data_IF_776725833720
#
_entry.id   IF_776725833720
#
_cell.length_a   1.000
_cell.length_b   1.000
_cell.length_c   1.000
_cell.angle_alpha   90.00
_cell.angle_beta   90.00
_cell.angle_gamma   90.00
#
_symmetry.space_group_name_H-M   'P 1'
#
loop_
_entity.id
_entity.type
_entity.pdbx_description
1 polymer ?
#
# COMPACT_ATOMS: atom_id res chain seq x y z
N UNK A 1 8.02 -12.63 33.98
CA UNK A 1 9.43 -12.96 33.87
C UNK A 1 9.97 -13.56 32.29
N UNK A 2 11.55 -13.41 32.50
CA UNK A 2 12.23 -14.22 31.70
C UNK A 2 12.17 -15.85 31.70
N UNK A 3 11.75 -16.98 30.94
CA UNK A 3 11.78 -18.12 31.03
C UNK A 3 10.17 -18.68 31.00
N UNK A 4 9.19 -17.96 31.73
CA UNK A 4 8.04 -18.44 32.36
C UNK A 4 7.17 -18.76 30.66
N UNK A 5 6.10 -19.93 30.87
CA UNK A 5 5.41 -20.53 29.43
C UNK A 5 4.88 -18.86 28.76
N UNK A 6 4.68 -17.94 29.36
CA UNK A 6 3.38 -16.97 29.13
C UNK A 6 4.94 -16.22 28.07
N UNK A 7 5.96 -15.71 28.67
CA UNK A 7 7.54 -15.09 27.86
C UNK A 7 7.34 -16.17 26.84
N UNK A 8 7.49 -17.49 26.63
CA UNK A 8 8.12 -18.04 25.81
C UNK A 8 6.87 -17.73 24.49
N UNK A 9 5.57 -18.51 24.84
CA UNK A 9 4.41 -17.54 24.19
C UNK A 9 4.32 -16.65 23.54
N UNK A 10 4.61 -15.60 24.24
CA UNK A 10 4.44 -14.29 23.84
C UNK A 10 5.98 -14.28 22.91
N UNK A 11 6.81 -14.33 23.24
CA UNK A 11 7.89 -14.63 21.94
C UNK A 11 7.78 -15.43 20.47
N UNK A 12 6.79 -15.82 20.62
CA UNK A 12 6.73 -17.20 19.81
C UNK A 12 5.57 -15.94 18.99
N UNK A 13 4.62 -16.24 19.49
CA UNK A 13 3.29 -15.01 18.38
C UNK A 13 3.79 -13.95 18.24
N UNK A 14 4.62 -12.94 18.80
CA UNK A 14 5.46 -11.73 18.47
C UNK A 14 6.36 -12.19 17.13
N UNK A 15 6.90 -13.10 17.07
CA UNK A 15 8.15 -13.42 16.28
C UNK A 15 7.12 -13.71 14.62
N UNK A 16 6.21 -14.58 14.77
CA UNK A 16 4.97 -15.17 13.86
C UNK A 16 4.54 -13.98 13.41
N UNK A 17 3.59 -13.39 14.29
CA UNK A 17 3.21 -12.00 13.52
C UNK A 17 4.39 -11.28 12.64
N UNK A 18 5.76 -11.39 12.97
CA UNK A 18 6.29 -10.41 12.70
C UNK A 18 6.80 -11.05 10.83
N UNK A 19 6.95 -12.66 11.00
CA UNK A 19 7.52 -12.89 10.07
C UNK A 19 6.29 -13.17 8.58
N UNK A 20 5.09 -13.55 9.37
CA UNK A 20 3.81 -13.36 7.99
C UNK A 20 2.86 -12.28 8.35
N UNK A 21 3.74 -10.88 8.66
CA UNK A 21 2.46 -9.80 8.44
C UNK A 21 2.70 -9.26 6.60
N UNK A 22 3.41 -9.69 6.31
CA UNK A 22 3.84 -8.97 4.72
C UNK A 22 2.87 -10.03 4.00
N UNK A 23 2.83 -11.87 4.12
CA UNK A 23 1.99 -12.51 3.60
C UNK A 23 0.65 -12.57 3.83
N UNK A 24 0.19 -12.60 5.31
CA UNK A 24 -1.20 -12.71 5.32
C UNK A 24 -1.32 -11.76 6.97
N UNK A 25 -1.75 -10.52 6.50
CA UNK A 25 -2.09 -9.07 7.80
C UNK A 25 -2.99 -9.53 8.15
N UNK A 26 -4.26 -10.87 7.96
CA UNK A 26 -5.10 -10.99 8.91
C UNK A 26 -4.63 -12.11 9.61
N UNK A 27 -3.70 -13.22 9.52
CA UNK A 27 -3.11 -14.39 10.37
C UNK A 27 -2.08 -13.06 11.65
N UNK A 28 -1.60 -11.85 11.14
CA UNK A 28 -0.25 -11.30 11.97
C UNK A 28 -0.95 -10.78 12.79
N UNK A 29 -2.35 -10.11 12.63
CA UNK A 29 -3.18 -9.25 13.47
C UNK A 29 -4.18 -10.18 14.55
N UNK A 30 -4.10 -11.80 14.23
CA UNK A 30 -4.76 -12.39 15.11
C UNK A 30 -3.57 -13.20 16.04
N UNK A 31 -2.16 -13.16 15.64
CA UNK A 31 -1.39 -13.09 16.45
C UNK A 31 -1.04 -12.20 17.30
N UNK A 32 -0.62 -10.44 16.86
CA UNK A 32 -1.07 -10.00 17.46
C UNK A 32 -2.04 -9.58 18.85
N UNK A 33 -3.20 -9.94 18.62
CA UNK A 33 -3.91 -10.05 19.77
C UNK A 33 -3.85 -10.59 20.73
N UNK A 34 -3.23 -12.36 20.45
CA UNK A 34 -2.45 -12.84 21.50
C UNK A 34 -1.38 -12.66 22.36
N UNK A 35 -0.88 -12.22 21.34
CA UNK A 35 0.52 -11.16 22.15
C UNK A 35 -0.23 -9.50 23.05
N UNK A 36 -1.20 -9.36 23.26
CA UNK A 36 -1.48 -8.19 23.84
C UNK A 36 -2.27 -8.74 25.13
N UNK A 37 -3.00 -9.86 24.78
CA UNK A 37 -3.88 -10.75 25.53
C UNK A 37 -2.43 -11.56 26.82
N UNK A 38 -1.36 -11.40 26.10
CA UNK A 38 -0.49 -12.11 27.46
C UNK A 38 -0.29 -10.90 28.08
N UNK A 39 0.44 -9.56 27.68
CA UNK A 39 0.48 -8.52 28.25
C UNK A 39 0.01 -7.95 29.18
N UNK A 40 -1.25 -8.31 28.59
CA UNK A 40 -2.54 -7.89 29.96
C UNK A 40 -2.63 -8.96 30.73
N UNK A 41 -2.45 -10.42 30.63
CA UNK A 41 -3.15 -11.03 31.47
C UNK A 41 -1.44 -11.60 32.55
N UNK A 42 -0.46 -11.27 32.05
CA UNK A 42 0.38 -11.84 32.52
C UNK A 42 1.65 -10.72 32.69
N UNK A 43 1.78 -9.83 32.24
CA UNK A 43 2.41 -8.56 32.46
C UNK A 43 2.36 -8.04 33.53
N UNK A 44 3.50 -7.47 34.23
CA UNK A 44 3.79 -6.86 35.07
C UNK A 44 4.48 -5.42 35.37
N UNK A 45 2.97 -4.58 36.06
CA UNK A 45 3.49 -3.46 35.96
C UNK A 45 4.99 -3.32 36.41
N UNK A 46 5.94 -2.10 36.23
CA UNK A 46 7.30 -2.06 36.53
C UNK A 46 7.35 -0.34 35.97
N UNK A 47 8.17 0.24 37.71
CA UNK A 47 8.43 1.50 37.24
C UNK A 47 9.40 1.73 37.22
N UNK A 48 9.85 2.41 36.12
CA UNK A 48 11.18 2.82 35.76
C UNK A 48 11.82 4.15 36.09
N UNK A 49 12.31 4.66 36.64
CA UNK A 49 13.13 5.58 36.64
C UNK A 49 14.01 6.25 35.64
N UNK A 50 13.63 6.77 34.88
CA UNK A 50 14.66 7.74 33.46
C UNK A 50 15.30 8.72 34.27
N UNK A 51 16.67 9.01 34.99
CA UNK A 51 17.69 10.26 35.25
C UNK A 51 17.59 11.08 34.34
N UNK A 52 17.16 10.96 32.92
CA UNK A 52 17.79 12.01 32.53
C UNK A 52 16.42 12.28 30.87
N UNK A 53 16.21 11.24 30.63
CA UNK A 53 15.09 10.74 30.01
C UNK A 53 14.93 9.91 29.63
N UNK A 54 13.42 9.68 28.31
CA UNK A 54 13.20 8.54 27.98
C UNK A 54 13.22 9.05 26.33
N UNK A 55 13.66 8.49 25.18
CA UNK A 55 13.52 8.66 24.23
C UNK A 55 12.31 7.53 23.38
N UNK A 56 11.37 8.46 22.67
CA UNK A 56 10.27 7.22 22.01
C UNK A 56 10.77 6.92 20.52
N UNK A 57 10.76 5.91 20.04
CA UNK A 57 11.51 5.06 18.90
C UNK A 57 10.26 4.27 18.61
N UNK A 58 8.89 4.36 19.13
CA UNK A 58 8.02 3.29 19.07
C UNK A 58 7.54 2.83 17.57
N UNK A 59 8.14 3.81 16.44
CA UNK A 59 7.06 3.74 15.02
C UNK A 59 6.01 4.63 15.27
N UNK A 60 5.01 4.34 13.85
CA UNK A 60 4.16 4.90 13.78
C UNK A 60 2.55 3.99 14.19
N UNK A 61 1.47 4.84 13.81
CA UNK A 61 -0.16 3.79 13.96
C UNK A 61 -0.81 3.67 12.71
N UNK A 62 0.33 2.86 11.74
CA UNK A 62 -0.64 2.35 10.43
C UNK A 62 -1.18 0.44 10.85
N UNK A 63 -0.95 0.01 12.19
CA UNK A 63 -1.29 -1.08 12.23
C UNK A 63 -2.83 -0.90 13.51
N UNK A 64 -2.81 0.75 13.51
CA UNK A 64 -3.91 0.76 14.69
C UNK A 64 -5.38 1.56 13.91
N UNK A 65 -5.86 0.71 13.25
CA UNK A 65 -7.53 1.09 12.38
C UNK A 65 -8.08 2.32 12.62
N UNK A 66 -8.01 2.29 14.57
CA UNK A 66 -8.74 3.47 14.35
C UNK A 66 -8.19 5.10 14.59
N UNK A 67 -7.09 4.89 14.76
CA UNK A 67 -5.84 5.71 14.45
C UNK A 67 -6.48 6.45 13.36
N UNK A 68 -6.30 5.37 12.31
CA UNK A 68 -5.32 5.21 11.04
C UNK A 68 -6.80 5.90 10.01
N UNK A 69 -8.41 5.42 10.85
CA UNK A 69 -9.91 6.25 10.18
C UNK A 69 -9.63 8.08 11.11
N UNK A 70 -8.85 8.13 11.95
CA UNK A 70 -9.23 9.16 12.58
C UNK A 70 -8.55 10.13 12.18
N UNK A 71 -7.18 9.70 11.71
CA UNK A 71 -6.40 10.79 11.18
C UNK A 71 -6.12 10.72 9.90
N UNK A 72 -5.89 9.51 8.96
CA UNK A 72 -5.41 9.82 7.68
C UNK A 72 -7.08 8.40 6.81
N UNK A 73 -8.60 8.39 7.38
CA UNK A 73 -9.02 8.30 6.47
C UNK A 73 -9.34 7.52 4.99
N UNK A 74 -8.64 8.33 4.41
CA UNK A 74 -8.73 8.15 2.65
C UNK A 74 -7.55 6.43 2.85
N UNK A 75 -6.48 7.04 3.95
CA UNK A 75 -5.96 5.40 3.40
C UNK A 75 -6.55 4.25 4.37
N UNK A 76 -7.89 3.96 4.57
CA UNK A 76 -8.42 2.94 5.30
C UNK A 76 -8.17 1.68 4.25
N UNK A 77 -8.60 2.12 3.47
CA UNK A 77 -8.86 0.55 2.38
C UNK A 77 -7.59 -0.05 2.17
N UNK A 78 -6.13 1.14 2.39
CA UNK A 78 -4.68 0.70 2.05
C UNK A 78 -4.79 -0.88 3.06
N UNK A 79 -3.73 -1.82 1.99
CA UNK A 79 -2.41 -2.76 3.36
C UNK A 79 -1.64 -1.66 4.25
N UNK A 80 -1.94 -2.46 5.34
CA UNK A 80 -1.18 -1.52 6.12
C UNK A 80 0.75 -2.20 5.86
N UNK A 81 1.23 -1.62 5.49
CA UNK A 81 3.10 -1.90 5.69
C UNK A 81 3.76 -1.28 6.57
N UNK A 82 4.80 -2.12 6.91
CA UNK A 82 5.67 -1.87 7.86
C UNK A 82 5.69 -3.24 9.22
N UNK A 83 5.99 -2.60 10.55
CA UNK A 83 6.73 -3.52 11.82
C UNK A 83 5.04 -3.71 12.18
N UNK A 84 4.53 -4.76 12.47
CA UNK A 84 3.53 -5.32 13.35
C UNK A 84 3.20 -4.18 15.31
N UNK A 85 4.64 -3.56 15.01
CA UNK A 85 4.94 -3.14 16.31
C UNK A 85 4.52 -1.23 15.92
N UNK A 86 4.30 -0.75 14.76
CA UNK A 86 3.41 0.15 14.79
C UNK A 86 2.00 0.35 15.18
N UNK A 87 2.00 0.38 16.22
CA UNK A 87 0.26 0.72 16.51
C UNK A 87 -0.07 1.68 17.64
N UNK A 88 0.60 2.89 17.19
CA UNK A 88 0.66 4.34 17.98
C UNK A 88 0.75 4.49 19.11
N UNK A 89 1.43 3.59 19.98
CA UNK A 89 1.19 3.19 21.70
C UNK A 89 2.60 4.74 21.98
N UNK A 90 3.40 4.79 20.98
CA UNK A 90 4.64 5.45 21.59
C UNK A 90 3.89 7.06 21.28
N UNK A 91 2.96 7.26 20.33
CA UNK A 91 2.28 8.48 20.26
C UNK A 91 1.30 8.95 21.08
N UNK A 92 0.32 7.75 21.83
CA UNK A 92 -0.18 7.96 22.62
C UNK A 92 0.24 8.42 23.87
N UNK A 93 1.31 7.54 24.44
CA UNK A 93 2.09 8.01 25.55
C UNK A 93 2.61 9.10 25.54
N UNK A 94 3.08 9.73 24.25
CA UNK A 94 3.02 11.48 24.11
C UNK A 94 2.21 12.24 24.80
N UNK A 95 1.46 12.04 23.68
CA UNK A 95 -0.59 12.87 24.34
C UNK A 95 -0.80 12.46 25.53
N UNK A 96 -0.70 11.64 26.36
CA UNK A 96 -1.05 10.90 27.88
C UNK A 96 -0.36 12.14 28.47
N UNK A 97 1.30 12.93 27.95
CA UNK A 97 1.99 13.47 29.04
C UNK A 97 2.11 15.35 27.98
N UNK A 98 0.87 15.44 27.40
CA UNK A 98 0.32 17.08 26.90
C UNK A 98 1.25 17.21 25.50
N UNK A 99 1.80 16.11 24.98
CA UNK A 99 3.15 16.45 24.03
C UNK A 99 1.82 16.95 22.66
N UNK A 100 2.54 17.93 21.62
CA UNK A 100 2.03 18.10 20.57
C UNK A 100 2.08 17.19 19.78
N UNK A 101 0.89 16.81 19.32
CA UNK A 101 1.03 16.37 17.44
C UNK A 101 0.68 16.89 16.07
N UNK A 102 1.27 16.70 15.11
CA UNK A 102 1.36 17.42 13.95
C UNK A 102 1.69 16.02 12.76
N UNK A 103 0.99 16.53 11.41
CA UNK A 103 1.07 15.67 10.90
C UNK A 103 0.56 14.44 10.49
N UNK A 104 -0.43 14.09 11.39
CA UNK A 104 -1.08 12.55 11.72
C UNK A 104 -1.80 12.48 10.14
N UNK A 105 -2.22 13.32 9.53
CA UNK A 105 -3.15 13.06 8.00
C UNK A 105 -2.06 12.47 7.05
N UNK A 106 -0.23 12.95 7.32
CA UNK A 106 0.33 12.31 6.63
C UNK A 106 1.08 10.79 6.42
N UNK A 107 0.55 10.03 5.78
CA UNK A 107 0.27 8.77 5.74
C UNK A 107 1.14 8.50 3.93
N UNK A 108 2.05 7.38 4.16
CA UNK A 108 2.78 7.20 3.10
C UNK A 108 2.14 5.75 1.77
N UNK A 109 1.75 6.02 0.94
CA UNK A 109 0.91 5.12 0.26
C UNK A 109 1.79 5.02 -1.10
N UNK A 110 2.31 3.43 -1.24
CA UNK A 110 3.10 2.67 -1.69
C UNK A 110 2.27 2.15 -3.03
N UNK A 111 2.39 2.54 -4.13
CA UNK A 111 1.98 1.76 -5.20
C UNK A 111 2.83 1.76 -6.57
N UNK A 112 3.97 0.48 -6.91
CA UNK A 112 4.86 0.37 -7.42
C UNK A 112 4.28 -0.42 -8.37
N UNK A 113 4.51 0.49 -10.17
CA UNK A 113 3.62 -0.44 -11.00
C UNK A 113 5.60 -1.01 -11.99
N UNK A 114 6.34 -0.48 -11.72
CA UNK A 114 7.87 -0.96 -11.73
C UNK A 114 8.11 -2.25 -10.92
N UNK A 115 8.68 -3.23 -11.39
CA UNK A 115 8.59 -3.93 -12.30
C UNK A 115 7.25 -4.44 -12.52
N UNK A 116 7.02 -5.06 -13.45
CA UNK A 116 7.64 -4.91 -15.31
C UNK A 116 7.58 -3.41 -15.45
N UNK A 117 8.70 -2.99 -16.43
CA UNK A 117 8.91 -1.42 -17.23
C UNK A 117 7.65 -1.13 -17.97
N UNK A 118 7.04 -2.19 -18.58
CA UNK A 118 6.31 -2.02 -19.83
C UNK A 118 4.61 -1.63 -19.07
N UNK A 119 4.76 -2.08 -17.74
CA UNK A 119 3.63 -1.24 -17.16
C UNK A 119 3.71 0.68 -16.76
N UNK A 120 4.49 0.78 -16.81
CA UNK A 120 5.19 2.22 -16.69
C UNK A 120 5.06 3.02 -18.29
N UNK A 121 5.37 2.09 -19.20
CA UNK A 121 4.77 2.75 -20.34
C UNK A 121 2.93 2.83 -21.26
N UNK A 122 2.73 2.08 -19.76
CA UNK A 122 0.57 2.38 -20.12
C UNK A 122 -0.20 3.47 -19.75
N UNK A 123 -0.67 3.74 -19.59
CA UNK A 123 -1.65 4.60 -19.22
C UNK A 123 -2.20 4.38 -17.93
N UNK A 124 -2.37 4.95 -16.43
CA UNK A 124 -2.72 4.97 -15.29
C UNK A 124 -4.02 6.11 -15.37
N UNK A 125 -5.10 5.52 -15.01
CA UNK A 125 -6.56 6.17 -15.07
C UNK A 125 -7.20 6.09 -13.94
N UNK A 126 -7.84 7.60 -13.59
CA UNK A 126 -8.28 7.21 -12.06
C UNK A 126 -10.21 6.74 -12.34
N UNK A 127 -10.82 6.83 -11.20
CA UNK A 127 -12.39 5.96 -11.43
C UNK A 127 -13.05 6.88 -12.42
N UNK A 128 -12.76 7.98 -13.20
CA UNK A 128 -13.53 8.90 -14.16
C UNK A 128 -12.87 8.38 -15.79
N UNK A 129 -11.80 7.29 -15.96
CA UNK A 129 -11.35 6.96 -17.31
C UNK A 129 -10.28 8.48 -17.19
N UNK A 130 -9.34 9.33 -16.33
CA UNK A 130 -8.83 10.41 -16.91
C UNK A 130 -6.82 9.81 -16.10
N UNK A 131 -6.15 10.33 -16.94
CA UNK A 131 -5.00 10.42 -16.72
C UNK A 131 -4.73 11.03 -15.35
N UNK A 132 -3.77 11.52 -14.41
CA UNK A 132 -3.65 12.13 -13.47
C UNK A 132 -2.35 12.32 -12.98
N UNK A 133 -1.33 11.85 -13.03
CA UNK A 133 0.14 11.32 -12.89
C UNK A 133 0.83 10.87 -13.83
N UNK A 134 2.29 10.88 -14.09
CA UNK A 134 3.28 10.25 -14.85
C UNK A 134 3.40 8.78 -14.22
N UNK A 135 3.35 8.15 -14.79
CA UNK A 135 3.37 6.78 -15.02
C UNK A 135 4.79 6.26 -14.39
N UNK A 136 5.94 7.07 -14.64
CA UNK A 136 7.22 6.91 -14.35
C UNK A 136 7.80 7.13 -12.86
N UNK A 137 6.80 7.72 -12.47
CA UNK A 137 7.21 8.78 -11.20
C UNK A 137 7.42 7.85 -10.03
N UNK A 138 7.86 8.19 -9.15
CA UNK A 138 8.58 7.15 -7.66
C UNK A 138 7.19 6.74 -7.31
N UNK A 139 6.48 5.47 -7.01
CA UNK A 139 6.12 4.84 -6.72
C UNK A 139 4.78 5.30 -5.41
N UNK A 140 5.46 6.19 -4.44
CA UNK A 140 5.02 6.73 -3.49
C UNK A 140 4.20 7.65 -4.17
N UNK A 141 4.69 8.94 -4.91
CA UNK A 141 4.38 9.74 -5.44
C UNK A 141 2.99 9.30 -6.32
N UNK A 142 3.15 8.54 -7.15
CA UNK A 142 1.65 7.93 -7.43
C UNK A 142 0.87 7.29 -6.39
N UNK A 143 1.64 6.87 -5.40
CA UNK A 143 0.44 6.32 -4.61
C UNK A 143 -0.14 7.66 -3.82
N UNK A 144 0.41 8.45 -3.43
CA UNK A 144 0.19 9.51 -2.93
C UNK A 144 -1.41 10.37 -3.65
N UNK A 145 -0.97 10.57 -4.94
CA UNK A 145 -1.87 11.33 -5.73
C UNK A 145 -3.16 10.29 -6.18
N UNK A 146 -2.63 9.09 -6.09
CA UNK A 146 -4.07 8.27 -6.00
C UNK A 146 -5.09 8.04 -4.61
N UNK A 147 -4.47 8.36 -3.96
CA UNK A 147 -5.01 8.32 -2.70
C UNK A 147 -5.75 9.53 -2.06
N UNK A 148 -4.89 10.54 -2.41
CA UNK A 148 -5.22 11.99 -1.68
C UNK A 148 -6.09 12.76 -3.02
N UNK A 149 -6.08 12.34 -4.21
CA UNK A 149 -7.11 12.81 -5.39
C UNK A 149 -8.03 12.17 -6.00
N UNK A 150 -7.65 11.11 -6.07
CA UNK A 150 -8.48 10.20 -6.84
C UNK A 150 -9.05 8.77 -6.17
N UNK A 151 -9.64 9.08 -4.55
CA UNK A 151 -10.06 7.77 -4.18
C UNK A 151 -9.42 6.97 -3.64
N UNK A 152 -8.53 6.73 -3.62
CA UNK A 152 -7.63 5.73 -4.06
C UNK A 152 -7.75 4.39 -4.72
N UNK A 153 -8.42 4.69 -5.85
CA UNK A 153 -8.81 3.43 -7.08
C UNK A 153 -7.86 4.24 -8.29
N UNK A 154 -7.10 3.44 -8.86
CA UNK A 154 -6.90 3.15 -10.25
C UNK A 154 -6.62 2.42 -11.18
N UNK A 155 -6.65 2.50 -12.47
CA UNK A 155 -7.13 1.27 -13.22
C UNK A 155 -5.10 1.64 -14.40
N UNK A 156 -4.93 -0.08 -14.35
CA UNK A 156 -3.76 0.61 -15.84
C UNK A 156 -4.05 -0.20 -16.92
N UNK A 157 -4.43 1.10 -17.69
CA UNK A 157 -4.37 0.68 -18.94
C UNK A 157 -3.08 0.38 -19.98
N UNK A 158 -3.53 -0.83 -20.53
CA UNK A 158 -2.25 -1.31 -21.91
C UNK A 158 -2.66 -1.97 -22.71
N UNK A 159 -1.97 -2.19 -23.74
CA UNK A 159 -2.28 -2.32 -24.99
C UNK A 159 -1.79 -4.01 -24.80
N UNK A 160 -1.88 -4.49 -26.48
CA UNK A 160 -1.97 -6.11 -26.81
C UNK A 160 -0.65 -6.38 -26.53
N UNK A 161 0.49 -5.08 -27.05
CA UNK A 161 1.62 -5.77 -27.34
C UNK A 161 2.57 -5.04 -25.80
N UNK A 162 2.03 -4.43 -25.24
CA UNK A 162 2.60 -4.15 -23.66
C UNK A 162 2.40 -5.16 -22.82
N UNK A 163 0.92 -5.54 -22.88
CA UNK A 163 0.86 -6.79 -22.09
C UNK A 163 1.59 -8.06 -22.61
N UNK A 164 1.96 -8.27 -23.69
CA UNK A 164 3.10 -9.22 -24.33
C UNK A 164 4.13 -9.13 -23.54
N UNK A 165 4.55 -7.78 -23.36
CA UNK A 165 5.98 -7.07 -22.99
C UNK A 165 6.19 -7.19 -21.63
N UNK A 166 5.36 -6.67 -20.97
CA UNK A 166 4.72 -6.84 -19.41
C UNK A 166 4.88 -8.58 -19.17
N UNK A 167 4.55 -9.63 -19.84
CA UNK A 167 4.45 -11.40 -19.47
C UNK A 167 5.75 -11.85 -19.65
N UNK A 168 6.21 -11.05 -20.67
CA UNK A 168 7.89 -11.74 -21.00
C UNK A 168 9.07 -10.92 -19.43
N UNK A 169 8.73 -10.09 -19.07
CA UNK A 169 9.72 -9.21 -18.59
C UNK A 169 9.29 -10.17 -17.03
N UNK A 170 8.19 -10.62 -16.49
CA UNK A 170 8.24 -11.50 -15.50
C UNK A 170 7.95 -12.15 -15.34
N UNK A 171 8.49 -12.66 -16.46
CA UNK A 171 8.96 -14.63 -16.47
C UNK A 171 10.05 -15.17 -15.47
N UNK A 172 9.74 -16.10 -15.01
CA UNK A 172 10.88 -17.09 -13.72
C UNK A 172 12.25 -16.71 -14.32
N UNK A 173 13.12 -15.98 -13.95
CA UNK A 173 14.51 -15.67 -13.90
C UNK A 173 14.68 -14.35 -14.44
N UNK A 174 14.02 -13.85 -15.30
CA UNK A 174 14.31 -12.21 -14.65
C UNK A 174 14.09 -11.51 -13.85
N UNK A 175 13.03 -11.56 -13.08
CA UNK A 175 12.81 -10.74 -11.55
C UNK A 175 12.95 -11.76 -10.45
N UNK A 176 13.13 -10.93 -9.61
CA UNK A 176 12.95 -12.07 -8.18
C UNK A 176 11.83 -13.10 -7.98
N UNK A 177 11.77 -14.11 -7.68
CA UNK A 177 10.31 -14.98 -7.92
C UNK A 177 8.98 -14.38 -6.91
N UNK A 178 9.63 -13.93 -5.91
CA UNK A 178 8.47 -13.27 -5.19
C UNK A 178 7.76 -11.86 -5.56
N UNK A 179 7.91 -11.18 -7.05
CA UNK A 179 7.58 -10.64 -7.22
C UNK A 179 7.16 -10.69 -8.79
N UNK A 180 7.50 -11.92 -9.54
CA UNK A 180 6.54 -12.78 -10.57
C UNK A 180 5.22 -13.06 -10.56
N UNK A 181 5.24 -13.88 -8.76
CA UNK A 181 3.81 -14.31 -8.50
C UNK A 181 2.95 -13.43 -8.36
N UNK A 182 2.98 -12.63 -7.45
CA UNK A 182 2.01 -11.21 -7.72
C UNK A 182 2.13 -10.59 -8.79
N UNK A 183 2.73 -10.13 -9.67
CA UNK A 183 2.70 -9.45 -11.06
C UNK A 183 2.01 -10.77 -12.00
N UNK A 184 2.11 -11.70 -11.92
CA UNK A 184 1.36 -12.82 -13.18
C UNK A 184 0.16 -13.01 -12.50
N UNK A 185 -0.17 -13.27 -11.19
CA UNK A 185 -1.40 -13.02 -10.37
C UNK A 185 -2.69 -12.22 -11.04
N UNK A 186 -1.81 -10.62 -11.05
CA UNK A 186 -2.54 -9.24 -11.22
C UNK A 186 -2.88 -9.55 -12.59
N UNK A 187 -2.01 -9.97 -13.72
CA UNK A 187 -2.14 -10.23 -14.83
C UNK A 187 -3.11 -10.54 -15.46
N UNK A 188 -3.62 -12.23 -14.38
CA UNK A 188 -4.50 -13.18 -14.94
C UNK A 188 -5.46 -13.08 -14.03
N UNK A 189 -5.90 -12.41 -12.84
CA UNK A 189 -7.16 -12.40 -12.13
C UNK A 189 -7.62 -11.32 -11.95
N UNK A 190 -6.73 -9.86 -11.86
CA UNK A 190 -7.20 -8.50 -12.18
C UNK A 190 -7.17 -8.08 -13.65
N UNK A 191 -6.99 -8.61 -14.80
CA UNK A 191 -7.04 -8.14 -15.95
C UNK A 191 -8.42 -8.14 -16.87
N UNK A 192 -9.08 -7.08 -17.19
CA UNK A 192 -10.42 -7.18 -18.25
C UNK A 192 -9.53 -7.10 -19.52
N UNK A 193 -9.88 -7.38 -20.47
CA UNK A 193 -10.04 -7.44 -21.65
C UNK A 193 -11.43 -7.00 -22.50
N UNK A 194 -10.88 -6.51 -23.63
CA UNK A 194 -11.81 -5.81 -24.52
C UNK A 194 -11.42 -5.66 -25.92
N UNK A 195 -11.81 -5.74 -27.18
CA UNK A 195 -11.75 -5.62 -28.57
C UNK A 195 -11.63 -3.94 -29.35
N UNK A 196 -12.93 -3.68 -27.73
CA UNK A 196 -12.56 -1.59 -28.22
C UNK A 196 -12.61 -0.92 -26.97
N UNK A 197 -12.14 0.41 -26.96
CA UNK A 197 -12.21 0.99 -26.14
C UNK A 197 -13.88 1.29 -25.34
N UNK A 198 -14.29 1.33 -26.30
CA UNK A 198 -16.06 1.29 -25.72
C UNK A 198 -16.47 -0.08 -24.60
N UNK A 199 -15.72 -1.13 -25.20
CA UNK A 199 -16.42 -2.30 -24.28
C UNK A 199 -15.13 -1.90 -22.97
N UNK A 200 -14.11 -1.71 -22.98
CA UNK A 200 -13.13 -2.09 -22.14
C UNK A 200 -13.79 -0.45 -21.23
N UNK A 201 -13.80 0.56 -21.46
CA UNK A 201 -15.08 1.47 -20.32
C UNK A 201 -16.15 1.12 -19.46
N UNK A 202 -17.06 -0.05 -20.55
CA UNK A 202 -18.01 -0.31 -19.32
C UNK A 202 -17.53 -1.58 -18.85
N UNK A 203 -16.25 -2.00 -19.11
CA UNK A 203 -16.06 -2.96 -17.85
C UNK A 203 -15.39 -3.20 -16.97
N UNK A 204 -14.72 -1.70 -17.08
CA UNK A 204 -13.85 -0.53 -15.75
C UNK A 204 -14.88 0.69 -15.24
N UNK A 205 -16.67 0.55 -15.55
CA UNK A 205 -17.30 0.89 -15.70
C UNK A 205 -16.99 2.59 -15.21
N UNK A 206 -16.03 3.04 -16.48
CA UNK A 206 -16.35 4.55 -16.73
C UNK A 206 -16.39 5.32 -17.81
N UNK A 207 -16.64 6.56 -18.42
CA UNK A 207 -16.94 7.39 -19.18
C UNK A 207 -16.19 6.42 -20.59
N UNK A 208 -17.22 6.50 -21.66
CA UNK A 208 -16.41 6.34 -22.97
C UNK A 208 -15.65 7.16 -23.71
N UNK A 209 -16.74 8.19 -23.63
CA UNK A 209 -15.97 9.89 -24.21
C UNK A 209 -14.78 10.00 -23.34
N UNK A 210 -14.62 9.95 -22.09
CA UNK A 210 -13.22 10.27 -21.51
C UNK A 210 -12.37 9.31 -21.72
N UNK A 211 -12.59 8.31 -21.76
CA UNK A 211 -11.50 7.11 -21.74
C UNK A 211 -10.83 7.25 -23.01
N UNK A 212 -11.85 7.19 -24.23
CA UNK A 212 -11.40 7.71 -25.45
C UNK A 212 -10.51 8.83 -25.93
N UNK A 213 -10.63 10.09 -25.16
CA UNK A 213 -9.94 11.51 -25.27
C UNK A 213 -8.87 10.89 -24.69
N UNK A 214 -8.91 10.58 -23.14
CA UNK A 214 -7.41 10.11 -22.71
C UNK A 214 -6.54 9.34 -23.74
N UNK A 215 -6.57 8.42 -24.20
CA UNK A 215 -6.02 7.68 -24.58
C UNK A 215 -5.67 8.45 -25.57
N UNK A 216 -6.05 9.35 -26.90
CA UNK A 216 -6.28 9.76 -27.88
C UNK A 216 -4.94 10.91 -27.62
N UNK A 217 -4.88 11.92 -26.70
CA UNK A 217 -4.36 12.86 -26.13
C UNK A 217 -2.74 12.08 -25.68
N UNK A 218 -3.07 10.98 -25.01
CA UNK A 218 -1.55 10.40 -24.99
C UNK A 218 -0.67 9.40 -25.93
N UNK A 219 -1.71 9.00 -26.45
CA UNK A 219 -1.25 9.09 -28.36
C UNK A 219 -0.82 9.67 -28.96
N UNK A 220 -1.37 11.06 -29.59
CA UNK A 220 -0.88 12.42 -29.79
C UNK A 220 0.78 12.70 -29.39
N UNK A 221 0.56 12.62 -27.91
CA UNK A 221 1.91 12.61 -27.04
C UNK A 221 2.98 12.41 -27.29
N UNK A 222 3.03 10.88 -27.35
CA UNK A 222 3.66 9.89 -27.78
C UNK A 222 4.43 9.73 -29.29
N UNK A 223 3.12 10.55 -30.09
CA UNK A 223 4.19 9.90 -31.62
C UNK A 223 4.25 12.18 -31.72
N UNK A 224 4.51 12.91 -30.84
CA UNK A 224 4.97 14.00 -31.14
C UNK A 224 4.10 15.04 -31.41
N UNK A 225 2.65 14.74 -31.86
CA UNK A 225 1.55 15.74 -31.93
C UNK A 225 0.84 16.40 -30.94
N UNK A 226 1.36 16.70 -30.16
CA UNK A 226 0.88 17.26 -28.90
C UNK A 226 2.04 17.32 -27.55
N UNK A 227 1.71 18.16 -26.90
CA UNK A 227 3.09 17.95 -25.11
C UNK A 227 2.06 16.78 -24.39
N UNK A 228 2.87 16.65 -23.54
CA UNK A 228 2.02 15.58 -22.45
C UNK A 228 1.70 16.45 -21.27
N UNK A 229 0.69 16.31 -21.35
CA UNK A 229 -0.34 16.92 -20.02
C UNK A 229 0.53 16.66 -18.25
N UNK A 230 1.34 15.98 -18.42
CA UNK A 230 1.58 15.51 -16.70
C UNK A 230 3.09 15.16 -16.92
#
# INVERSE_FOLDING_TARGET
MPGTKAARNHKFWSQLATGIHNYSPKLAFKARRKVRALEESAGVIQYIRARKGVILTAGGFIFNREMVKQYGPKYQEGLSLGTTGCDGSGIQMGMGADAAIDRMDKLSAWRFINPPLAWAQGIVVNDQGERYCNEEVYGAKLGYEMVEHHNGRATLILNKDLFKQAFNQVLPGKIWFFQTAPALMSMYLNCKKASSISELARKIKVSEETLTGTIQRYTDAANGLAEDEL
#
